data_IF_825248054012
#
_entry.id   IF_825248054012
#
_cell.length_a   1.000
_cell.length_b   1.000
_cell.length_c   1.000
_cell.angle_alpha   90.00
_cell.angle_beta   90.00
_cell.angle_gamma   90.00
#
_symmetry.space_group_name_H-M   'P 1'
#
loop_
_entity.id
_entity.type
_entity.pdbx_description
1 polymer ?
#
# COMPACT_ATOMS: atom_id res chain seq x y z
N UNK A 1 17.11 -17.92 43.48
CA UNK A 1 16.37 -18.00 42.17
C UNK A 1 16.40 -17.20 41.34
N UNK A 2 17.35 -16.77 40.47
CA UNK A 2 17.20 -15.70 39.47
C UNK A 2 16.78 -16.16 38.46
N UNK A 3 15.11 -15.84 38.02
CA UNK A 3 14.83 -16.24 36.90
C UNK A 3 15.17 -15.02 35.58
N UNK A 4 15.68 -15.41 34.25
CA UNK A 4 16.74 -14.93 33.49
C UNK A 4 15.54 -14.24 32.68
N UNK A 5 15.96 -13.19 31.95
CA UNK A 5 15.17 -11.85 31.64
C UNK A 5 14.97 -12.61 30.09
N UNK A 6 13.32 -12.72 29.61
CA UNK A 6 12.66 -13.11 28.78
C UNK A 6 13.27 -12.22 27.56
N UNK A 7 14.21 -12.78 26.44
CA UNK A 7 14.64 -11.85 25.13
C UNK A 7 13.76 -12.03 24.40
N UNK A 8 12.69 -10.67 24.20
CA UNK A 8 11.85 -10.55 23.59
C UNK A 8 12.59 -10.52 21.96
N UNK A 9 12.62 -10.85 20.83
CA UNK A 9 13.03 -10.63 19.83
C UNK A 9 11.98 -9.91 18.93
N UNK A 10 12.18 -8.68 19.24
CA UNK A 10 11.55 -7.57 18.68
C UNK A 10 12.09 -7.72 17.25
N UNK A 11 11.52 -8.75 16.54
CA UNK A 11 11.62 -8.73 14.63
C UNK A 11 11.06 -7.56 14.30
N UNK A 12 11.46 -6.23 14.50
CA UNK A 12 10.89 -5.23 13.89
C UNK A 12 11.41 -4.73 12.58
N UNK A 13 10.37 -5.04 11.32
CA UNK A 13 10.71 -4.63 10.34
C UNK A 13 10.96 -3.01 10.27
N UNK A 14 12.00 -3.23 9.91
CA UNK A 14 12.59 -1.54 9.63
C UNK A 14 12.50 -1.01 8.12
N UNK A 15 11.67 -1.76 7.10
CA UNK A 15 11.24 -1.01 6.46
C UNK A 15 10.25 -1.62 4.93
N UNK A 16 9.03 -0.59 4.49
CA UNK A 16 8.35 -1.06 3.68
C UNK A 16 8.90 -2.22 2.60
N UNK A 17 10.27 -2.11 2.17
CA UNK A 17 10.64 -2.87 0.86
C UNK A 17 10.77 -4.23 1.65
N UNK A 18 11.12 -4.19 2.66
CA UNK A 18 11.73 -6.00 3.38
C UNK A 18 10.28 -6.53 3.89
N UNK A 19 9.08 -5.75 4.12
CA UNK A 19 7.27 -6.19 3.87
C UNK A 19 7.36 -7.03 2.35
N UNK A 20 7.72 -6.20 1.40
CA UNK A 20 7.58 -6.60 -0.05
C UNK A 20 8.27 -7.46 -0.31
N UNK A 21 9.08 -7.56 0.11
CA UNK A 21 10.30 -9.22 -0.13
C UNK A 21 9.95 -10.05 0.38
N UNK A 22 9.77 -9.89 1.71
CA UNK A 22 8.73 -11.28 2.30
C UNK A 22 7.39 -11.76 1.69
N UNK A 23 6.37 -10.72 1.17
CA UNK A 23 5.12 -11.39 0.70
C UNK A 23 5.66 -11.73 -0.67
N UNK A 24 6.88 -11.35 -1.34
CA UNK A 24 6.95 -11.26 -2.56
C UNK A 24 7.79 -13.56 -2.49
N UNK A 25 8.42 -13.48 -1.27
CA UNK A 25 8.74 -14.86 -1.42
C UNK A 25 8.16 -15.53 -0.73
N UNK A 26 6.71 -15.04 0.19
CA UNK A 26 5.77 -15.94 0.37
C UNK A 26 4.81 -16.38 -1.04
N UNK A 27 4.42 -15.73 -1.84
CA UNK A 27 3.57 -15.61 -3.15
C UNK A 27 4.44 -16.39 -3.95
N UNK A 28 5.76 -16.50 -4.00
CA UNK A 28 6.46 -17.41 -4.66
C UNK A 28 6.24 -18.68 -4.28
N UNK A 29 6.99 -19.12 -2.71
CA UNK A 29 6.23 -20.49 -2.15
C UNK A 29 5.06 -21.27 -2.31
N UNK A 30 3.95 -19.81 -2.64
CA UNK A 30 2.48 -20.35 -2.59
C UNK A 30 2.28 -21.01 -3.59
N UNK A 31 2.69 -20.33 -4.65
CA UNK A 31 3.07 -20.70 -6.25
C UNK A 31 3.56 -22.27 -6.33
N UNK A 32 4.69 -22.54 -6.32
CA UNK A 32 5.41 -23.45 -6.42
C UNK A 32 4.85 -24.93 -5.33
N UNK A 33 4.28 -24.84 -4.74
CA UNK A 33 3.58 -25.57 -3.78
C UNK A 33 1.97 -26.27 -4.35
N UNK A 34 1.34 -25.15 -4.81
CA UNK A 34 0.01 -25.20 -6.16
C UNK A 34 0.10 -25.75 -7.14
N UNK A 35 1.40 -25.46 -8.42
CA UNK A 35 2.01 -26.07 -9.12
C UNK A 35 2.10 -27.62 -9.03
N UNK A 36 3.63 -27.80 -7.70
CA UNK A 36 3.49 -29.34 -6.93
C UNK A 36 1.85 -30.12 -6.57
N UNK A 37 1.44 -29.30 -6.05
CA UNK A 37 -0.18 -30.03 -5.49
C UNK A 37 -1.14 -30.27 -6.84
N UNK A 38 -0.78 -29.82 -8.01
CA UNK A 38 -1.49 -29.88 -9.36
C UNK A 38 -1.27 -30.98 -10.31
N UNK A 39 0.28 -31.20 -10.19
CA UNK A 39 1.26 -32.21 -10.32
C UNK A 39 0.74 -33.46 -9.99
N UNK A 40 1.07 -33.63 -8.51
CA UNK A 40 0.62 -34.47 -7.85
C UNK A 40 -0.75 -35.29 -8.07
N UNK A 41 -1.99 -33.96 -8.27
CA UNK A 41 -3.47 -34.57 -8.35
C UNK A 41 -3.33 -35.18 -10.17
N UNK A 42 -2.79 -34.72 -10.86
CA UNK A 42 -2.61 -35.22 -12.08
C UNK A 42 -2.01 -36.86 -12.09
N UNK A 43 -0.95 -37.06 -11.65
CA UNK A 43 -0.17 -38.17 -11.52
C UNK A 43 -1.15 -39.26 -10.85
N UNK A 44 -2.21 -38.84 -9.59
CA UNK A 44 -2.74 -39.78 -8.66
C UNK A 44 -4.09 -40.46 -10.16
N UNK A 45 -4.79 -39.18 -10.78
CA UNK A 45 -6.06 -39.19 -11.34
C UNK A 45 -5.45 -39.91 -12.86
N UNK A 46 -4.14 -39.83 -13.19
CA UNK A 46 -3.58 -40.87 -14.47
C UNK A 46 -3.69 -42.53 -13.93
N UNK A 47 -3.01 -42.86 -12.52
CA UNK A 47 -2.83 -43.93 -11.79
C UNK A 47 -4.54 -44.36 -11.49
N UNK A 48 -5.40 -43.75 -11.06
CA UNK A 48 -6.97 -44.03 -10.99
C UNK A 48 -7.50 -43.86 -12.28
N UNK A 49 -7.50 -43.47 -13.22
CA UNK A 49 -8.01 -44.42 -15.00
C UNK A 49 -8.16 -45.29 -15.15
N UNK A 50 -6.46 -45.67 -14.83
CA UNK A 50 -5.76 -47.29 -15.30
C UNK A 50 -6.64 -48.15 -14.45
N UNK A 51 -7.47 -48.06 -13.18
CA UNK A 51 -7.90 -49.45 -12.44
C UNK A 51 -9.52 -49.50 -13.14
N UNK A 52 -10.00 -50.51 -12.96
CA UNK A 52 -10.99 -51.06 -13.21
C UNK A 52 -12.37 -50.57 -12.75
N UNK A 53 -13.50 -49.84 -12.78
CA UNK A 53 -14.75 -49.27 -11.83
C UNK A 53 -14.97 -50.12 -11.26
N UNK A 54 -14.65 -51.26 -10.71
CA UNK A 54 -15.51 -52.16 -9.47
C UNK A 54 -13.99 -52.15 -8.11
N UNK A 55 -13.14 -51.69 -8.49
CA UNK A 55 -11.73 -51.84 -7.47
C UNK A 55 -12.96 -50.49 -6.30
N UNK A 56 -13.05 -51.15 -5.54
CA UNK A 56 -13.49 -50.59 -4.05
C UNK A 56 -12.48 -49.73 -3.70
N UNK A 57 -11.39 -49.96 -3.21
CA UNK A 57 -9.93 -48.96 -3.04
C UNK A 57 -9.89 -47.44 -3.99
N UNK A 58 -10.47 -47.50 -5.41
CA UNK A 58 -10.10 -46.42 -6.40
C UNK A 58 -11.48 -45.71 -6.14
N UNK A 59 -12.65 -46.33 -5.65
CA UNK A 59 -13.89 -45.21 -5.72
C UNK A 59 -13.98 -43.86 -3.90
N UNK A 60 -13.20 -44.83 -2.84
CA UNK A 60 -12.60 -44.14 -1.54
C UNK A 60 -11.72 -43.37 -1.85
N UNK A 61 -10.84 -43.43 -2.80
CA UNK A 61 -9.35 -42.37 -3.18
C UNK A 61 -9.74 -41.43 -3.69
N UNK A 62 -10.84 -41.58 -4.85
CA UNK A 62 -11.84 -40.60 -5.68
C UNK A 62 -12.49 -39.46 -4.62
N UNK A 63 -13.25 -40.14 -3.42
CA UNK A 63 -13.49 -39.12 -2.78
C UNK A 63 -12.85 -38.13 -2.06
N UNK A 64 -12.06 -39.24 -1.54
CA UNK A 64 -10.95 -38.62 -0.99
C UNK A 64 -10.03 -37.05 -1.44
N UNK A 65 -9.67 -37.60 -2.90
CA UNK A 65 -8.78 -36.32 -3.81
C UNK A 65 -9.98 -35.29 -3.75
N UNK A 66 -11.48 -35.72 -3.88
CA UNK A 66 -12.64 -34.08 -3.88
C UNK A 66 -12.38 -33.67 -2.78
N UNK A 67 -12.21 -34.28 -1.46
CA UNK A 67 -12.56 -33.47 0.30
C UNK A 67 -11.15 -32.76 0.04
N UNK A 68 -10.22 -33.13 -0.60
CA UNK A 68 -8.73 -32.58 -0.78
C UNK A 68 -8.64 -31.16 -1.67
N UNK A 69 -9.21 -31.65 -3.10
CA UNK A 69 -9.56 -30.34 -3.74
C UNK A 69 -10.65 -29.49 -3.01
N UNK A 70 -11.34 -29.75 -2.57
CA UNK A 70 -12.39 -28.50 -1.38
C UNK A 70 -11.68 -28.24 -0.63
N UNK A 71 -10.91 -28.61 0.50
CA UNK A 71 -10.06 -27.82 1.67
C UNK A 71 -8.53 -27.18 0.78
N UNK A 72 -8.38 -27.28 -0.26
CA UNK A 72 -7.14 -26.31 -0.79
C UNK A 72 -8.31 -25.83 -1.60
N UNK A 73 -8.85 -25.75 -1.99
CA UNK A 73 -10.07 -24.46 -2.99
C UNK A 73 -10.13 -23.42 -1.44
N UNK A 74 -10.71 -23.76 -0.24
CA UNK A 74 -10.67 -22.85 0.56
C UNK A 74 -9.67 -22.46 1.40
N UNK A 75 -8.45 -22.62 1.08
CA UNK A 75 -7.34 -22.22 1.84
C UNK A 75 -6.65 -21.03 0.49
N UNK A 76 -6.78 -21.64 -0.29
CA UNK A 76 -6.66 -20.80 -1.33
C UNK A 76 -7.29 -19.10 -1.43
N UNK A 77 -8.89 -19.48 -1.09
CA UNK A 77 -9.71 -18.30 -1.08
C UNK A 77 -9.70 -17.52 -0.16
N UNK A 78 -8.84 -18.29 1.19
CA UNK A 78 -8.50 -17.24 2.41
C UNK A 78 -7.38 -16.74 2.43
N UNK A 79 -6.45 -17.30 1.43
CA UNK A 79 -5.05 -16.80 0.87
C UNK A 79 -5.48 -15.12 0.51
N UNK A 80 -6.46 -15.24 -0.99
CA UNK A 80 -6.61 -14.33 -1.64
C UNK A 80 -7.23 -13.17 -0.88
N UNK A 81 -8.20 -13.56 0.13
CA UNK A 81 -9.19 -12.70 0.61
C UNK A 81 -8.40 -11.71 1.90
N UNK A 82 -7.18 -12.26 2.63
CA UNK A 82 -6.48 -11.35 3.55
C UNK A 82 -5.64 -10.56 2.13
N UNK A 83 -4.69 -11.18 1.20
CA UNK A 83 -4.44 -10.28 0.46
C UNK A 83 -4.89 -9.12 -0.05
N UNK A 84 -5.91 -8.99 -0.49
CA UNK A 84 -7.48 -8.27 -0.66
C UNK A 84 -7.54 -7.21 0.33
N UNK A 85 -7.67 -7.88 1.62
CA UNK A 85 -7.56 -6.98 2.47
C UNK A 85 -6.59 -5.70 3.09
N UNK A 86 -5.31 -6.76 2.79
CA UNK A 86 -3.92 -5.54 2.82
C UNK A 86 -4.42 -4.30 1.53
N UNK A 87 -4.27 -4.85 0.71
CA UNK A 87 -4.24 -3.78 -0.61
C UNK A 87 -5.11 -2.74 0.11
N UNK A 88 -6.62 -3.40 0.17
CA UNK A 88 -7.72 -1.99 0.60
C UNK A 88 -7.12 -1.12 2.00
N UNK A 89 -6.67 -1.83 2.89
CA UNK A 89 -6.07 -1.21 4.10
C UNK A 89 -4.53 -0.11 3.72
N UNK A 90 -3.83 -0.66 2.82
CA UNK A 90 -2.55 0.78 2.35
C UNK A 90 -2.94 1.27 1.94
N UNK A 91 -4.01 1.91 0.94
CA UNK A 91 -4.71 3.37 0.73
C UNK A 91 -5.08 4.42 1.56
N UNK A 92 -5.51 3.85 2.58
CA UNK A 92 -5.73 4.99 3.76
C UNK A 92 -4.70 5.43 4.74
N UNK A 93 -3.50 5.70 4.49
CA UNK A 93 -1.91 5.73 5.46
C UNK A 93 -1.45 6.75 4.37
N UNK A 94 -2.11 7.95 3.75
CA UNK A 94 -1.25 8.58 3.65
C UNK A 94 -2.13 10.21 4.32
N UNK A 95 -2.62 10.08 5.49
CA UNK A 95 -2.91 11.30 6.55
C UNK A 95 -1.17 11.85 6.46
N UNK A 96 -1.10 12.74 5.63
CA UNK A 96 0.23 13.81 6.12
C UNK A 96 -0.30 13.98 7.36
N UNK A 97 0.70 14.16 8.30
CA UNK A 97 0.64 15.16 9.63
C UNK A 97 1.58 16.34 8.79
N UNK A 98 0.21 16.85 8.35
CA UNK A 98 0.70 18.51 7.82
C UNK A 98 0.38 19.42 9.28
N UNK A 99 1.34 19.96 9.83
CA UNK A 99 1.14 20.37 10.82
C UNK A 99 -0.04 21.55 11.12
N UNK A 100 -0.79 21.44 12.05
CA UNK A 100 -1.89 22.28 12.39
C UNK A 100 -1.61 23.66 12.21
N UNK A 101 -1.79 24.14 10.67
CA UNK A 101 -1.93 25.25 9.74
C UNK A 101 -2.96 25.77 10.57
N UNK A 102 -3.15 26.77 11.42
CA UNK A 102 -4.19 28.18 11.53
C UNK A 102 -5.14 28.45 10.03
N UNK A 103 -6.38 27.49 10.06
CA UNK A 103 -7.14 28.46 8.98
C UNK A 103 -7.84 30.02 9.34
N UNK A 104 -7.00 30.51 8.54
CA UNK A 104 -7.29 31.89 8.53
C UNK A 104 -8.86 31.81 7.18
N UNK A 105 -9.67 32.23 8.00
CA UNK A 105 -10.69 32.46 6.90
C UNK A 105 -10.80 34.23 6.72
N UNK A 106 -11.62 34.20 5.46
CA UNK A 106 -11.54 35.87 5.53
C UNK A 106 -12.95 36.19 5.16
N UNK A 107 -13.54 37.22 6.52
CA UNK A 107 -14.75 37.79 6.97
C UNK A 107 -15.45 37.86 5.82
N UNK A 108 -14.89 38.53 4.65
CA UNK A 108 -15.59 39.16 3.69
C UNK A 108 -16.12 38.25 2.47
N UNK A 109 -15.07 37.68 1.85
CA UNK A 109 -15.87 36.12 0.62
C UNK A 109 -15.54 35.15 1.28
N UNK A 110 -15.35 34.34 2.54
CA UNK A 110 -15.64 33.30 3.34
C UNK A 110 -14.89 32.31 2.14
N UNK A 111 -13.53 32.89 2.13
CA UNK A 111 -12.89 31.64 1.52
C UNK A 111 -11.30 31.84 2.64
N UNK A 112 -10.67 30.81 2.74
CA UNK A 112 -9.35 30.19 3.20
C UNK A 112 -8.01 31.25 2.35
N UNK A 113 -7.39 32.16 3.78
CA UNK A 113 -6.50 32.87 3.23
C UNK A 113 -5.30 32.21 3.09
N UNK A 114 -4.31 32.53 2.05
CA UNK A 114 -3.28 31.70 1.48
C UNK A 114 -2.08 32.38 2.34
N UNK A 115 -0.96 31.42 2.84
CA UNK A 115 -0.05 32.25 3.19
C UNK A 115 0.82 33.06 2.63
N UNK A 116 1.53 34.23 2.59
CA UNK A 116 2.68 34.51 1.52
C UNK A 116 3.81 34.88 2.41
N UNK A 117 4.68 34.98 1.72
CA UNK A 117 5.91 36.38 2.64
C UNK A 117 5.83 37.55 1.88
N UNK A 118 6.58 38.38 2.98
CA UNK A 118 6.75 39.96 2.52
C UNK A 118 8.06 40.39 1.93
N UNK A 119 7.84 40.97 0.72
CA UNK A 119 8.71 41.67 0.08
C UNK A 119 9.36 43.28 0.51
N UNK A 120 8.19 43.83 1.45
CA UNK A 120 8.54 45.12 1.85
C UNK A 120 9.90 45.48 2.17
N UNK A 121 10.17 46.67 1.99
CA UNK A 121 11.22 47.37 2.58
C UNK A 121 10.92 47.38 4.14
N UNK A 122 10.03 47.20 5.08
CA UNK A 122 9.47 47.80 6.24
C UNK A 122 9.59 46.54 6.83
N UNK A 123 9.45 45.05 6.07
CA UNK A 123 8.76 44.18 6.49
C UNK A 123 9.04 42.64 5.93
N UNK A 124 10.84 42.83 5.59
CA UNK A 124 10.89 41.74 4.58
C UNK A 124 10.97 40.41 5.21
N UNK A 125 10.87 39.21 4.65
CA UNK A 125 10.75 37.93 5.08
C UNK A 125 9.40 37.47 5.91
N UNK A 126 8.77 38.36 6.45
CA UNK A 126 7.81 38.09 7.35
C UNK A 126 6.60 37.70 6.74
N UNK A 127 6.19 36.50 7.47
CA UNK A 127 5.06 35.65 6.58
C UNK A 127 3.57 35.88 7.12
N UNK A 128 2.55 36.37 6.27
CA UNK A 128 1.40 36.65 6.27
C UNK A 128 -0.06 35.96 5.29
N UNK A 129 -0.88 36.22 5.99
CA UNK A 129 -2.32 35.48 5.84
C UNK A 129 -2.70 36.84 4.37
N UNK A 130 -3.46 36.06 3.29
CA UNK A 130 -3.84 36.98 1.89
C UNK A 130 -4.86 36.04 1.51
N UNK A 131 -6.22 37.12 1.33
CA UNK A 131 -7.25 36.53 1.10
C UNK A 131 -7.37 36.65 -0.48
N UNK A 132 -7.50 35.54 -0.98
CA UNK A 132 -7.27 35.19 -2.25
C UNK A 132 -8.32 35.93 -3.58
N UNK A 133 -9.57 36.19 -3.34
CA UNK A 133 -10.84 36.83 -3.45
C UNK A 133 -10.46 38.09 -3.74
N UNK A 134 -10.73 38.59 -2.17
CA UNK A 134 -10.14 40.61 -2.38
C UNK A 134 -9.10 41.13 -2.15
N UNK A 135 -7.78 40.06 -2.54
CA UNK A 135 -7.03 40.58 -1.58
C UNK A 135 -6.09 41.13 -1.17
N UNK A 136 -7.35 41.27 0.47
CA UNK A 136 -6.91 42.04 1.38
C UNK A 136 -6.36 40.44 2.35
N UNK A 137 -5.15 41.98 3.18
CA UNK A 137 -4.37 41.35 4.51
C UNK A 137 -5.20 40.69 5.50
N UNK A 138 -5.56 39.51 5.60
CA UNK A 138 -5.71 38.56 7.21
C UNK A 138 -5.06 39.37 8.10
N UNK A 139 -4.14 38.69 8.30
CA UNK A 139 -3.47 38.53 9.93
C UNK A 139 -1.69 38.00 9.38
N UNK A 140 -0.86 38.47 10.74
CA UNK A 140 0.11 38.05 10.27
C UNK A 140 0.52 36.60 10.53
N UNK A 141 1.48 36.22 9.96
CA UNK A 141 1.11 34.24 10.85
C UNK A 141 2.33 34.71 12.54
N UNK A 142 2.07 33.54 13.06
CA UNK A 142 2.62 33.98 14.32
C UNK A 142 3.81 32.60 14.53
N UNK A 143 4.68 33.16 13.53
CA UNK A 143 5.98 32.41 14.13
C UNK A 143 7.07 32.99 15.36
N UNK A 144 6.73 33.12 16.39
CA UNK A 144 7.69 33.34 17.30
C UNK A 144 9.11 33.14 16.91
N UNK A 145 10.20 33.72 16.90
CA UNK A 145 11.51 33.57 16.85
C UNK A 145 12.17 34.27 15.92
N UNK A 146 13.43 34.75 16.52
CA UNK A 146 14.14 35.65 15.65
C UNK A 146 14.91 34.90 14.61
N UNK A 147 14.21 34.47 13.30
CA UNK A 147 14.90 34.06 12.36
C UNK A 147 15.88 34.35 11.69
N UNK A 148 16.84 33.75 11.47
CA UNK A 148 18.10 34.31 11.10
C UNK A 148 17.69 34.21 9.43
N UNK A 149 18.80 35.68 8.80
CA UNK A 149 18.52 36.07 7.42
C UNK A 149 18.02 35.30 6.52
N UNK A 150 17.37 35.54 5.34
CA UNK A 150 16.59 34.68 4.36
C UNK A 150 17.24 33.99 3.54
N UNK A 151 17.16 32.94 3.50
CA UNK A 151 17.75 32.01 2.43
C UNK A 151 17.24 31.91 1.52
N UNK A 152 16.87 32.91 0.95
CA UNK A 152 15.89 33.29 -0.57
C UNK A 152 16.35 32.61 -1.70
N UNK A 153 17.34 32.06 -1.67
CA UNK A 153 18.14 31.35 -2.70
C UNK A 153 17.58 29.92 -3.32
N UNK A 154 17.14 29.11 -1.72
CA UNK A 154 16.99 27.81 -2.46
C UNK A 154 15.39 27.55 -2.10
N UNK A 155 14.19 28.31 -2.47
CA UNK A 155 12.71 28.06 -2.29
C UNK A 155 12.73 27.59 -4.03
N UNK A 156 13.00 28.46 -4.95
CA UNK A 156 12.99 27.76 -6.62
C UNK A 156 13.26 26.42 -6.36
N UNK A 157 14.82 26.66 -5.81
CA UNK A 157 15.23 24.90 -6.17
C UNK A 157 14.44 24.26 -5.32
N UNK A 158 14.00 23.97 -4.19
CA UNK A 158 12.71 23.17 -3.18
C UNK A 158 11.30 23.10 -4.17
N UNK A 159 10.98 24.39 -4.59
CA UNK A 159 9.63 24.01 -5.49
C UNK A 159 9.93 23.22 -6.90
N UNK A 160 10.93 23.02 -7.11
CA UNK A 160 11.44 22.39 -8.97
C UNK A 160 11.71 21.13 -8.28
N UNK A 161 12.24 20.66 -6.79
CA UNK A 161 12.03 19.38 -6.28
C UNK A 161 10.78 18.74 -5.86
N UNK A 162 10.29 19.85 -5.20
CA UNK A 162 9.14 19.58 -5.08
C UNK A 162 7.87 18.71 -6.58
N UNK A 163 8.35 19.74 -7.05
CA UNK A 163 7.58 19.29 -8.34
C UNK A 163 7.58 18.35 -9.12
N UNK A 164 9.10 17.86 -9.45
CA UNK A 164 9.49 16.26 -9.61
C UNK A 164 9.26 15.24 -8.78
N UNK A 165 9.01 15.61 -7.38
CA UNK A 165 8.54 14.48 -6.41
C UNK A 165 6.97 14.36 -6.86
N UNK A 166 6.21 15.32 -7.15
CA UNK A 166 4.91 15.37 -7.36
C UNK A 166 4.69 14.79 -8.63
N UNK A 167 5.51 14.76 -9.78
CA UNK A 167 5.33 14.19 -11.09
C UNK A 167 5.67 12.80 -10.08
N UNK A 168 6.66 12.24 -9.84
CA UNK A 168 7.00 10.65 -9.31
C UNK A 168 6.11 10.09 -8.79
N UNK A 169 5.29 10.53 -7.84
CA UNK A 169 3.84 10.33 -7.35
C UNK A 169 2.82 9.93 -8.31
N UNK A 170 2.67 10.65 -8.91
CA UNK A 170 1.47 10.67 -9.71
C UNK A 170 1.69 9.60 -10.62
N UNK A 171 3.42 8.86 -11.12
CA UNK A 171 3.25 8.11 -11.90
C UNK A 171 2.81 6.78 -10.91
N UNK A 172 3.36 6.80 -9.63
CA UNK A 172 3.46 5.90 -8.81
C UNK A 172 1.51 5.69 -8.27
N UNK A 173 0.84 6.44 -8.05
CA UNK A 173 -0.90 6.65 -8.52
C UNK A 173 -1.13 5.75 -9.17
N UNK A 174 -0.71 6.34 -10.77
CA UNK A 174 -1.06 5.28 -12.06
C UNK A 174 -0.31 3.82 -11.93
N UNK A 175 0.83 3.43 -11.56
CA UNK A 175 1.70 2.21 -11.38
C UNK A 175 0.94 1.46 -10.67
N UNK A 176 0.18 1.96 -9.43
CA UNK A 176 -0.78 1.20 -8.55
C UNK A 176 -1.89 0.49 -8.85
N UNK A 177 -2.35 1.22 -10.19
CA UNK A 177 -3.52 0.84 -10.88
C UNK A 177 -3.07 -0.36 -11.62
N UNK A 178 -2.17 0.02 -12.30
CA UNK A 178 -1.91 -1.27 -13.54
C UNK A 178 -1.37 -2.66 -12.82
N UNK A 179 -0.89 -2.71 -11.69
CA UNK A 179 -0.18 -3.40 -10.18
C UNK A 179 -1.45 -4.61 -9.98
N UNK A 180 -2.86 -3.36 -9.92
CA UNK A 180 -4.03 -3.74 -9.00
C UNK A 180 -4.86 -4.70 -10.48
N UNK A 181 -4.59 -4.15 -11.43
CA UNK A 181 -5.29 -4.42 -13.00
C UNK A 181 -4.74 -6.37 -13.26
N UNK A 182 -3.04 -5.91 -13.27
CA UNK A 182 -2.41 -7.16 -13.53
C UNK A 182 -2.28 -8.25 -12.59
N UNK A 183 -2.52 -8.00 -11.52
CA UNK A 183 -3.15 -9.15 -10.22
C UNK A 183 -4.52 -9.68 -10.72
N UNK A 184 -5.68 -8.53 -10.99
CA UNK A 184 -7.13 -9.43 -10.82
C UNK A 184 -6.41 -10.55 -12.74
N UNK A 185 -6.02 -9.85 -13.48
CA UNK A 185 -5.76 -10.94 -14.44
C UNK A 185 -5.41 -12.34 -13.87
N UNK A 186 -3.84 -11.82 -13.25
CA UNK A 186 -3.58 -13.48 -12.77
C UNK A 186 -4.56 -14.06 -11.99
N UNK A 187 -5.52 -13.68 -11.09
CA UNK A 187 -6.36 -14.54 -10.29
C UNK A 187 -7.28 -15.19 -10.87
N UNK A 188 -7.73 -14.34 -12.45
CA UNK A 188 -8.95 -15.37 -13.27
C UNK A 188 -8.05 -15.93 -14.20
N UNK A 189 -7.14 -15.84 -14.99
CA UNK A 189 -6.08 -16.91 -14.98
C UNK A 189 -5.79 -18.01 -14.25
N UNK A 190 -5.71 -18.19 -13.09
CA UNK A 190 -5.56 -19.44 -11.75
C UNK A 190 -6.90 -20.10 -11.60
N UNK A 191 -8.11 -19.26 -11.78
CA UNK A 191 -9.77 -19.60 -11.27
C UNK A 191 -10.23 -20.76 -12.89
N UNK A 192 -9.13 -19.86 -14.06
CA UNK A 192 -9.49 -20.71 -15.55
C UNK A 192 -8.64 -21.84 -15.62
N UNK A 193 -7.95 -22.05 -14.86
CA UNK A 193 -6.74 -23.33 -14.67
C UNK A 193 -7.33 -24.19 -13.72
N UNK A 194 -7.69 -23.62 -12.62
CA UNK A 194 -8.25 -24.74 -11.70
C UNK A 194 -9.83 -25.33 -11.99
N UNK A 195 -10.39 -24.28 -12.41
CA UNK A 195 -11.62 -24.65 -13.33
C UNK A 195 -11.96 -25.66 -14.30
N UNK A 196 -11.03 -25.63 -15.53
CA UNK A 196 -11.16 -26.46 -16.44
C UNK A 196 -10.43 -28.00 -16.09
#
# INVERSE_FOLDING_TARGET
>A
MRIPPTVKADMAVNSPSELVDLFSAGLIGLRVLMISLEAYLKIRETELNGCPPWALHAADERTRLEEMRKKWAFMIYLTIRELLGLIMKGSSSSKSKLASEDIVVCRRCNCEGVQKVSHSSQNPGRLYFKCLRCDKFLKWAANEGPQERPVVVDVDILKKELMEMRLMLKFIEKGQTLIVILLIVVIVLIVMVVVM
#
